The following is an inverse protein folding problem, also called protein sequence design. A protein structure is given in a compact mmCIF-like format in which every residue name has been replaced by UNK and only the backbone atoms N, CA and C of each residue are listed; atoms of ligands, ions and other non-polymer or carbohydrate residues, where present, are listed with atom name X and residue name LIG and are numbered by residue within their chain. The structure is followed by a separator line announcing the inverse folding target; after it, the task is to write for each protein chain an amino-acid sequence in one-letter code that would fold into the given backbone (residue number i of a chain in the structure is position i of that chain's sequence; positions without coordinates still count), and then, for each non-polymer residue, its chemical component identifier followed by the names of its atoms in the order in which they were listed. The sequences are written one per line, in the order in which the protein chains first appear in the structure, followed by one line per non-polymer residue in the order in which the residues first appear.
data_IF_082656503472
#
_entry.id   IF_082656503472
#
_cell.length_a   1.000
_cell.length_b   1.000
_cell.length_c   1.000
_cell.angle_alpha   90.00
_cell.angle_beta   90.00
_cell.angle_gamma   90.00
#
_symmetry.space_group_name_H-M   'P 1'
#
loop_
_entity.id
_entity.type
_entity.pdbx_description
1 polymer ?
#
# COMPACT_ATOMS: atom_id res chain seq x y z
N UNK A 1 -4.08 -17.30 18.42
CA UNK A 1 -3.29 -16.41 17.35
C UNK A 1 -3.19 -15.90 16.17
N UNK A 2 -3.81 -15.03 15.79
CA UNK A 2 -3.84 -14.92 14.07
C UNK A 2 -2.26 -15.06 13.57
N UNK A 3 -2.99 -15.64 12.24
CA UNK A 3 -0.94 -15.56 11.24
C UNK A 3 -1.36 -14.61 10.81
N UNK A 4 0.10 -13.58 10.34
CA UNK A 4 0.29 -12.32 9.65
C UNK A 4 -0.74 -12.78 8.21
N UNK A 5 -0.88 -11.49 8.09
CA UNK A 5 -1.29 -11.44 6.00
C UNK A 5 -0.54 -10.33 5.57
N UNK A 6 0.40 -10.73 4.37
CA UNK A 6 0.19 -9.65 3.12
C UNK A 6 -0.70 -9.58 2.57
N UNK A 7 0.07 -8.37 2.36
CA UNK A 7 -1.19 -7.67 1.44
C UNK A 7 -0.17 -7.38 -0.03
N UNK A 8 -0.57 -7.78 -1.31
CA UNK A 8 0.47 -8.01 -2.31
C UNK A 8 -0.33 -6.38 -3.10
N UNK A 9 0.15 -5.23 -3.64
CA UNK A 9 -0.46 -4.70 -4.86
C UNK A 9 0.87 -4.03 -5.77
N UNK A 10 0.32 -4.30 -6.45
CA UNK A 10 1.19 -4.16 -8.05
C UNK A 10 0.24 -2.87 -9.08
N UNK A 11 1.28 -2.08 -9.15
CA UNK A 11 -0.02 -0.89 -9.84
C UNK A 11 1.38 -0.24 -10.19
N UNK A 12 0.66 0.95 -11.55
CA UNK A 12 1.56 1.81 -12.46
C UNK A 12 1.13 3.30 -11.22
N UNK A 13 2.02 4.41 -11.59
CA UNK A 13 1.60 5.37 -10.70
C UNK A 13 1.74 6.90 -12.31
N UNK A 14 1.27 7.91 -12.12
CA UNK A 14 1.08 8.69 -13.17
C UNK A 14 2.76 9.15 -13.11
N UNK A 15 3.27 9.97 -12.12
CA UNK A 15 4.55 10.27 -11.89
C UNK A 15 5.25 9.73 -10.65
N UNK A 16 5.86 9.05 -11.27
CA UNK A 16 7.03 8.03 -10.48
C UNK A 16 7.87 8.93 -9.05
N UNK A 17 8.93 10.26 -9.69
CA UNK A 17 8.90 10.71 -8.29
C UNK A 17 7.79 11.19 -7.58
N UNK A 18 6.73 11.64 -8.00
CA UNK A 18 6.28 12.45 -7.32
C UNK A 18 5.38 11.06 -6.17
N UNK A 19 5.09 9.84 -6.77
CA UNK A 19 4.34 8.90 -5.91
C UNK A 19 4.85 8.32 -5.23
N UNK A 20 6.73 8.09 -5.10
CA UNK A 20 7.45 7.74 -4.60
C UNK A 20 7.67 8.37 -3.47
N UNK A 21 7.53 9.89 -3.60
CA UNK A 21 8.16 11.06 -2.40
C UNK A 21 6.40 10.56 -1.45
N UNK A 22 4.98 11.07 -1.98
CA UNK A 22 4.06 11.15 -1.24
C UNK A 22 3.96 9.21 -0.80
N UNK A 23 4.39 8.46 -1.29
CA UNK A 23 4.41 6.77 -0.74
C UNK A 23 5.00 6.94 0.57
N UNK A 24 6.46 7.55 0.46
CA UNK A 24 7.20 7.83 1.78
C UNK A 24 6.55 8.15 2.86
N UNK A 25 6.22 9.21 2.55
CA UNK A 25 5.34 10.21 3.69
C UNK A 25 4.08 9.93 4.32
N UNK A 26 3.76 9.14 3.11
CA UNK A 26 2.38 7.97 4.38
C UNK A 26 2.40 7.39 5.13
N UNK A 27 3.77 6.43 4.78
CA UNK A 27 4.23 5.49 5.35
C UNK A 27 3.82 5.53 7.32
N UNK A 28 4.57 6.49 7.60
CA UNK A 28 4.50 6.99 9.48
C UNK A 28 2.41 6.48 9.63
N UNK A 29 2.13 7.39 8.41
CA UNK A 29 0.41 7.48 8.59
C UNK A 29 -0.17 6.35 8.48
N UNK A 30 0.27 5.63 7.76
CA UNK A 30 -0.86 4.19 7.80
C UNK A 30 -0.18 3.56 8.83
N UNK A 31 1.02 3.12 8.99
CA UNK A 31 1.77 2.63 10.49
C UNK A 31 1.01 2.81 11.66
N UNK A 32 0.50 3.79 11.98
CA UNK A 32 -0.98 3.74 13.06
C UNK A 32 -2.29 3.35 12.55
N UNK A 33 -1.96 2.53 11.81
CA UNK A 33 -3.56 1.46 11.39
C UNK A 33 -3.51 0.52 12.20
N UNK A 34 -4.39 -0.08 12.64
CA UNK A 34 -4.58 -1.23 13.71
C UNK A 34 -4.05 -2.64 13.03
N UNK A 35 -3.33 -3.08 13.55
CA UNK A 35 -2.61 -4.58 13.27
C UNK A 35 -1.38 -4.36 12.06
N UNK A 36 -1.17 -2.69 11.92
CA UNK A 36 0.30 -3.20 10.96
C UNK A 36 1.47 -3.31 11.58
N UNK A 37 2.04 -4.21 10.69
CA UNK A 37 3.59 -4.82 10.95
C UNK A 37 4.75 -4.14 10.40
N UNK A 38 4.21 -4.04 9.11
CA UNK A 38 4.96 -3.47 7.79
C UNK A 38 5.07 -3.33 6.58
N UNK A 39 5.75 -2.71 5.95
CA UNK A 39 5.22 -2.18 4.68
C UNK A 39 6.52 -2.09 3.94
N UNK A 40 6.84 -2.85 2.37
CA UNK A 40 7.89 -2.67 1.63
C UNK A 40 7.67 -2.44 0.86
N UNK A 41 7.92 -0.81 0.31
CA UNK A 41 7.52 0.39 -0.69
C UNK A 41 8.57 -0.42 -1.53
N UNK A 42 8.88 -0.61 -2.88
CA UNK A 42 9.54 -1.17 -3.84
C UNK A 42 9.12 -0.26 -5.25
N UNK A 43 9.41 -0.54 -6.31
CA UNK A 43 9.43 -0.31 -7.59
C UNK A 43 10.16 -1.16 -8.81
N UNK A 44 9.90 -1.62 -9.95
CA UNK A 44 10.20 -2.55 -10.39
C UNK A 44 11.73 -2.29 -10.90
N UNK A 45 12.63 -2.95 -11.14
CA UNK A 45 14.04 -2.45 -11.74
C UNK A 45 13.89 -2.14 -13.22
N UNK A 46 12.94 -2.43 -14.08
CA UNK A 46 12.37 -2.24 -15.46
C UNK A 46 12.01 -1.61 -15.97
N UNK A 47 10.80 -0.68 -14.89
CA UNK A 47 9.66 0.17 -15.15
C UNK A 47 9.41 1.14 -13.91
N UNK A 48 10.48 2.23 -14.22
CA UNK A 48 10.59 2.99 -12.91
C UNK A 48 8.73 3.32 -12.61
N UNK A 49 8.39 3.26 -13.13
CA UNK A 49 6.30 3.83 -12.95
C UNK A 49 5.66 2.19 -12.18
N UNK A 50 6.07 1.46 -12.31
CA UNK A 50 5.54 0.19 -11.81
C UNK A 50 6.03 -0.37 -10.03
N UNK A 51 4.97 0.09 -9.59
CA UNK A 51 5.24 -0.07 -7.90
C UNK A 51 4.51 -1.30 -7.68
N UNK A 52 4.77 -1.93 -6.36
CA UNK A 52 4.71 -2.94 -5.60
C UNK A 52 4.91 -2.46 -4.23
N UNK A 53 3.87 -2.81 -3.26
CA UNK A 53 3.50 -3.08 -2.18
C UNK A 53 3.28 -4.08 -1.51
N UNK A 54 4.45 -4.17 -0.41
CA UNK A 54 4.07 -5.64 0.33
C UNK A 54 3.63 -5.01 1.57
N UNK A 55 2.86 -5.14 2.33
CA UNK A 55 1.99 -4.77 3.81
C UNK A 55 1.51 -5.76 4.41
N UNK A 56 2.37 -5.70 5.77
CA UNK A 56 2.22 -6.99 6.44
C UNK A 56 1.39 -6.77 7.54
N UNK A 57 0.12 -7.28 7.83
CA UNK A 57 -1.08 -6.82 8.87
C UNK A 57 -0.81 -8.15 9.98
N UNK A 58 -1.58 -8.08 10.90
CA UNK A 58 -1.60 -8.78 12.38
C UNK A 58 -2.83 -10.12 11.58
N UNK A 59 -3.55 -9.43 10.91
CA UNK A 59 -4.50 -10.34 10.61
C UNK A 59 -5.50 -10.13 9.26
N UNK A 60 -6.00 -10.98 8.52
CA UNK A 60 -7.05 -11.36 8.04
C UNK A 60 -8.13 -9.36 8.15
N UNK A 61 -8.46 -9.49 9.00
CA UNK A 61 -9.94 -8.60 9.27
C UNK A 61 -9.07 -7.03 9.38
N UNK A 62 -8.00 -7.04 9.52
CA UNK A 62 -6.80 -5.80 9.92
C UNK A 62 -6.60 -5.56 8.80
N UNK A 63 -6.16 -6.19 7.73
CA UNK A 63 -5.49 -5.90 6.47
C UNK A 63 -7.29 -4.96 5.67
N UNK A 64 -8.15 -5.92 5.58
CA UNK A 64 -9.63 -5.46 5.26
C UNK A 64 -9.91 -4.41 5.76
N UNK A 65 -9.98 -4.32 6.63
CA UNK A 65 -10.30 -3.12 7.55
C UNK A 65 -9.47 -1.41 6.99
N UNK A 66 -8.15 -1.82 6.94
CA UNK A 66 -7.07 -1.10 6.52
C UNK A 66 -7.32 -0.45 5.23
N UNK A 67 -7.89 -1.77 4.15
CA UNK A 67 -8.14 -1.47 2.73
C UNK A 67 -9.77 -0.44 2.67
N UNK A 68 -10.54 -0.43 3.58
CA UNK A 68 -11.53 0.23 3.69
C UNK A 68 -11.15 2.07 4.64
N UNK A 69 -10.45 1.88 5.08
CA UNK A 69 -10.02 3.00 5.92
C UNK A 69 -9.46 4.09 4.68
N UNK A 70 -8.33 3.28 3.71
CA UNK A 70 -7.63 4.08 3.13
C UNK A 70 -8.23 4.56 1.59
N UNK A 71 -9.98 4.46 1.28
CA UNK A 71 -10.95 4.75 0.39
C UNK A 71 -11.14 5.94 1.05
N UNK A 72 -11.22 6.09 1.69
CA UNK A 72 -12.06 7.26 2.64
C UNK A 72 -11.18 8.31 3.56
N UNK A 73 -9.69 8.21 3.88
CA UNK A 73 -8.49 8.68 4.41
C UNK A 73 -8.32 10.13 3.73
N UNK A 74 -8.42 10.84 4.22
CA UNK A 74 -7.78 12.32 3.34
C UNK A 74 -6.94 12.27 2.83
N UNK A 75 -6.07 11.89 4.17
CA UNK A 75 -4.33 11.66 4.13
C UNK A 75 -4.04 11.18 3.02
N UNK A 76 -4.50 9.61 2.70
CA UNK A 76 -4.48 8.89 1.42
C UNK A 76 -4.67 9.32 0.11
N UNK A 77 -5.71 10.21 0.44
CA UNK A 77 -5.78 11.18 -1.58
C UNK A 77 -4.89 11.18 -2.27
N UNK A 78 -4.15 12.06 -1.61
CA UNK A 78 -2.87 12.48 -2.91
C UNK A 78 -2.16 11.08 -3.45
N UNK A 79 -1.71 10.48 -2.69
CA UNK A 79 -1.25 8.92 -3.25
C UNK A 79 -2.26 8.12 -3.81
N UNK A 80 -3.84 8.17 -3.68
CA UNK A 80 -4.68 7.24 -4.14
C UNK A 80 -5.01 7.97 -5.87
N UNK A 81 -4.66 9.52 -6.04
CA UNK A 81 -4.67 10.17 -7.20
C UNK A 81 -3.48 9.74 -8.15
N UNK A 82 -2.22 9.58 -7.30
CA UNK A 82 -0.75 8.92 -8.34
C UNK A 82 -1.31 7.41 -9.09
N UNK A 83 -2.19 7.00 -8.59
CA UNK A 83 -2.69 5.40 -9.33
C UNK A 83 -3.27 5.32 -10.01
N UNK A 84 -2.48 5.02 -11.27
CA UNK A 84 -3.12 4.82 -12.58
C UNK A 84 -3.66 3.74 -12.82
N UNK A 85 -2.93 2.46 -12.86
CA UNK A 85 -3.44 1.40 -13.30
C UNK A 85 -3.40 0.05 -12.10
N UNK A 86 -4.14 -0.66 -11.63
CA UNK A 86 -3.57 -1.63 -10.75
C UNK A 86 -4.05 -2.77 -11.19
N UNK A 87 -2.60 -3.58 -11.82
CA UNK A 87 -2.52 -4.99 -12.11
C UNK A 87 -2.86 -6.35 -11.21
N UNK A 88 -2.45 -6.18 -9.89
CA UNK A 88 -2.72 -7.20 -8.97
C UNK A 88 -3.12 -6.78 -7.94
N UNK A 89 -3.86 -7.63 -7.12
CA UNK A 89 -3.95 -7.06 -5.53
C UNK A 89 -4.53 -7.97 -5.02
N UNK A 90 -3.69 -8.41 -3.70
CA UNK A 90 -4.56 -9.85 -3.08
C UNK A 90 -3.61 -10.10 -1.30
N UNK A 91 -4.63 -10.73 -1.01
CA UNK A 91 -4.36 -10.72 0.72
C UNK A 91 -3.37 -12.55 0.71
N UNK A 92 -2.11 -12.93 1.34
CA UNK A 92 -1.89 -13.90 1.10
C UNK A 92 -1.27 -14.53 2.70
N UNK A 93 -1.49 -15.92 3.11
CA UNK A 93 -1.12 -16.03 4.66
C UNK A 93 0.43 -17.23 4.31
#
# INVERSE_FOLDING_TARGET
MSNPVFELVIYKVKNPQTAARIRAGLLPHVAAYPGFLDWKAVASTDDAALFADIVTWDSLDAARAAGQKVMTDPVCAPFMAEIGEIFSMGHFA
#
